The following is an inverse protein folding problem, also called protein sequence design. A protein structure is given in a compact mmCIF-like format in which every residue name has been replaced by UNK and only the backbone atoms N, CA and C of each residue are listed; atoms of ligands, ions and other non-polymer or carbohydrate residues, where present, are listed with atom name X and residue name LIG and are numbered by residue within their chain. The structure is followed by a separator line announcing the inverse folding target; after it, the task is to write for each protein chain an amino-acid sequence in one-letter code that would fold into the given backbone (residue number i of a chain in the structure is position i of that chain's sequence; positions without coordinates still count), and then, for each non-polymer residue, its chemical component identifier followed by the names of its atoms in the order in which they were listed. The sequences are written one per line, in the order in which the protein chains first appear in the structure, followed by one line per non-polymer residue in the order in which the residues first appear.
data_IF_902449560189
#
_entry.id   IF_902449560189
#
_cell.length_a   1.000
_cell.length_b   1.000
_cell.length_c   1.000
_cell.angle_alpha   90.00
_cell.angle_beta   90.00
_cell.angle_gamma   90.00
#
_symmetry.space_group_name_H-M   'P 1'
#
loop_
_entity.id
_entity.type
_entity.pdbx_description
1 polymer ?
#
# COMPACT_ATOMS: atom_id res chain seq x y z
N UNK A 1 -1.90 29.59 26.20
CA UNK A 1 -0.78 29.26 25.06
C UNK A 1 -1.09 27.96 24.57
N UNK A 2 -1.94 27.80 23.94
CA UNK A 2 -2.01 26.35 22.99
C UNK A 2 -1.10 25.75 22.79
N UNK A 3 -0.79 23.90 23.61
CA UNK A 3 0.05 22.83 23.09
C UNK A 3 -0.02 22.68 21.60
N UNK A 4 0.50 22.33 20.27
CA UNK A 4 0.14 22.24 18.96
C UNK A 4 1.10 21.13 19.12
N UNK A 5 0.95 19.56 19.40
CA UNK A 5 1.98 18.83 19.26
C UNK A 5 0.96 18.46 18.26
N UNK A 6 1.14 18.76 16.63
CA UNK A 6 1.33 18.28 15.24
C UNK A 6 2.57 16.63 15.39
N UNK A 7 2.01 15.61 16.13
CA UNK A 7 2.32 14.52 16.18
C UNK A 7 1.69 13.82 15.02
N UNK A 8 2.42 14.36 13.64
CA UNK A 8 2.26 13.49 12.74
C UNK A 8 3.31 12.75 11.97
N UNK A 9 2.29 11.63 12.71
CA UNK A 9 2.98 10.06 12.72
C UNK A 9 3.48 9.51 11.14
N UNK A 10 4.07 10.56 9.98
CA UNK A 10 4.81 9.88 9.03
C UNK A 10 5.45 8.73 9.62
N UNK A 11 5.16 7.33 8.86
CA UNK A 11 5.60 6.42 8.39
C UNK A 11 6.89 5.82 8.33
N UNK A 12 7.69 5.92 8.68
CA UNK A 12 9.17 5.27 8.14
C UNK A 12 8.72 5.10 6.34
N UNK A 13 9.51 5.72 5.56
CA UNK A 13 9.83 5.23 4.08
C UNK A 13 9.89 4.20 3.66
N UNK A 14 10.80 3.15 4.37
CA UNK A 14 10.49 1.68 4.21
C UNK A 14 9.05 1.11 4.52
N UNK A 15 7.99 1.62 5.01
CA UNK A 15 6.87 0.91 5.27
C UNK A 15 6.03 1.39 4.30
N UNK A 16 6.25 2.82 4.30
CA UNK A 16 5.43 2.60 2.45
C UNK A 16 6.16 2.37 1.11
N UNK A 17 7.16 2.12 1.23
CA UNK A 17 7.90 1.08 0.03
C UNK A 17 7.45 -0.24 0.04
N UNK A 18 7.03 -1.22 1.35
CA UNK A 18 7.08 -2.32 1.50
C UNK A 18 5.58 -2.32 1.50
N UNK A 19 4.32 -1.43 1.51
CA UNK A 19 3.25 -1.27 0.73
C UNK A 19 3.21 -1.02 -0.32
N UNK A 20 3.96 -0.37 -1.47
CA UNK A 20 3.73 -0.46 -2.40
C UNK A 20 3.95 -1.70 -3.23
N UNK A 21 5.04 -2.15 -2.74
CA UNK A 21 6.04 -3.68 -3.08
C UNK A 21 4.89 -4.72 -2.91
N UNK A 22 3.60 -4.66 -1.82
CA UNK A 22 2.71 -5.57 -1.87
C UNK A 22 1.80 -5.49 -3.14
N UNK A 23 1.29 -3.99 -3.08
CA UNK A 23 0.49 -3.86 -4.32
C UNK A 23 0.84 -4.09 -5.34
N UNK A 24 2.64 -3.90 -5.52
CA UNK A 24 2.49 -4.56 -7.24
C UNK A 24 2.31 -5.75 -7.10
N UNK A 25 2.76 -6.52 -6.14
CA UNK A 25 3.18 -7.89 -6.19
C UNK A 25 1.67 -8.73 -6.54
N UNK A 26 0.44 -8.20 -5.88
CA UNK A 26 -1.49 -8.06 -5.75
C UNK A 26 -2.17 -8.03 -7.30
N UNK A 27 -1.30 -6.78 -8.03
CA UNK A 27 -1.74 -6.99 -9.27
C UNK A 27 -1.13 -7.83 -10.10
N UNK A 28 0.10 -7.61 -10.01
CA UNK A 28 0.47 -9.06 -11.03
C UNK A 28 -0.19 -10.14 -10.75
N UNK A 29 0.22 -10.64 -9.16
CA UNK A 29 -0.66 -11.96 -9.50
C UNK A 29 -1.91 -12.44 -9.75
N UNK A 30 -3.04 -11.48 -10.12
CA UNK A 30 -4.52 -10.90 -9.94
C UNK A 30 -4.48 -10.72 -11.64
N UNK A 31 -3.61 -10.15 -12.41
CA UNK A 31 -3.97 -10.12 -13.73
C UNK A 31 -3.34 -11.35 -14.58
N UNK A 32 -1.85 -11.95 -14.27
CA UNK A 32 -1.68 -13.39 -14.42
C UNK A 32 -2.41 -14.25 -13.89
N UNK A 33 -3.61 -13.82 -13.43
CA UNK A 33 -4.43 -15.35 -13.05
C UNK A 33 -3.17 -16.59 -12.15
N UNK A 34 -2.39 -15.84 -11.48
CA UNK A 34 -1.17 -17.12 -11.06
C UNK A 34 -1.85 -17.49 -9.88
N UNK A 35 -2.49 -17.15 -8.74
CA UNK A 35 -3.11 -17.59 -7.27
C UNK A 35 -3.69 -19.16 -7.30
N UNK A 36 -3.28 -19.63 -8.51
CA UNK A 36 -3.77 -20.70 -8.68
C UNK A 36 -1.98 -21.67 -8.09
N UNK A 37 -1.12 -21.07 -8.42
CA UNK A 37 0.68 -21.30 -8.28
C UNK A 37 1.34 -21.19 -6.88
N UNK A 38 2.00 -22.69 -6.60
CA UNK A 38 1.58 -21.96 -4.80
C UNK A 38 2.37 -21.55 -4.42
N UNK A 39 3.74 -20.99 -5.42
CA UNK A 39 5.07 -20.43 -5.17
C UNK A 39 5.10 -19.45 -5.11
N UNK A 40 3.61 -18.36 -6.01
CA UNK A 40 2.98 -17.24 -6.15
C UNK A 40 2.58 -16.76 -5.05
N UNK A 41 1.25 -17.44 -4.41
CA UNK A 41 0.44 -17.59 -3.48
C UNK A 41 1.93 -17.44 -2.19
N UNK A 42 2.65 -18.36 -1.62
CA UNK A 42 3.64 -18.22 -0.58
C UNK A 42 4.66 -16.92 -1.13
N UNK A 43 4.64 -16.65 -1.73
CA UNK A 43 5.67 -15.15 -2.33
C UNK A 43 5.18 -13.92 -1.36
N UNK A 44 3.87 -14.23 -1.86
CA UNK A 44 2.90 -13.51 -1.57
C UNK A 44 2.39 -13.13 -0.23
N UNK A 45 2.41 -14.19 0.83
CA UNK A 45 2.47 -14.59 1.78
C UNK A 45 3.50 -13.79 2.82
N UNK A 46 4.34 -14.08 1.72
CA UNK A 46 5.99 -13.18 2.94
C UNK A 46 6.01 -11.89 2.83
N UNK A 47 5.35 -11.49 1.74
CA UNK A 47 5.43 -10.17 1.35
C UNK A 47 4.57 -9.13 2.93
N UNK A 48 2.64 -10.59 2.93
CA UNK A 48 1.92 -9.79 3.69
C UNK A 48 2.21 -9.78 5.17
N UNK A 49 3.32 -10.40 5.15
CA UNK A 49 4.34 -11.10 6.37
C UNK A 49 4.83 -9.55 7.22
N UNK A 50 5.50 -9.08 6.41
CA UNK A 50 6.25 -7.61 6.24
C UNK A 50 4.93 -6.47 6.89
N UNK A 51 3.97 -6.70 6.58
CA UNK A 51 2.90 -5.78 6.68
C UNK A 51 2.35 -5.99 7.93
N UNK A 52 2.82 -7.35 9.08
CA UNK A 52 2.05 -7.38 10.10
C UNK A 52 1.75 -6.37 11.29
N UNK A 53 3.08 -5.35 10.99
CA UNK A 53 2.55 -4.21 11.91
C UNK A 53 1.47 -3.32 11.76
N UNK A 54 1.07 -2.73 10.45
CA UNK A 54 0.26 -2.32 9.89
C UNK A 54 -0.73 -1.97 11.08
N UNK A 55 -2.22 -1.24 10.77
CA UNK A 55 -2.94 -0.97 11.55
C UNK A 55 -3.79 -1.42 10.28
N UNK A 56 -3.79 -2.56 9.94
CA UNK A 56 -4.97 -3.02 8.67
C UNK A 56 -5.75 -4.11 9.60
N UNK A 57 -5.68 -4.46 10.86
CA UNK A 57 -6.30 -5.52 11.70
C UNK A 57 -6.01 -6.82 10.78
N UNK A 58 -7.03 -7.82 11.59
CA UNK A 58 -6.44 -9.02 11.39
C UNK A 58 -6.60 -9.89 9.86
N UNK A 59 -6.89 -8.73 9.29
CA UNK A 59 -6.99 -9.09 7.38
C UNK A 59 -5.81 -9.87 7.11
N UNK A 60 -4.70 -8.99 6.95
CA UNK A 60 -3.65 -9.76 6.35
C UNK A 60 -3.11 -11.12 6.82
N UNK A 61 -3.68 -11.62 8.11
CA UNK A 61 -3.10 -12.86 8.77
C UNK A 61 -4.19 -13.81 8.25
N UNK A 62 -5.41 -13.35 8.26
CA UNK A 62 -6.41 -14.50 7.35
C UNK A 62 -6.05 -14.61 5.66
N UNK A 63 -5.67 -13.59 5.45
CA UNK A 63 -4.97 -13.57 3.63
C UNK A 63 -3.74 -14.17 4.12
N UNK A 64 -2.84 -14.37 4.57
CA UNK A 64 -2.08 -15.67 4.71
C UNK A 64 -1.93 -16.27 5.19
N UNK A 65 -3.05 -16.88 5.70
CA UNK A 65 -3.64 -18.30 5.86
C UNK A 65 -4.23 -19.24 5.24
N UNK A 66 -4.74 -18.02 4.23
CA UNK A 66 -5.30 -19.22 3.03
C UNK A 66 -4.39 -19.36 1.90
N UNK A 67 -3.88 -18.30 1.51
CA UNK A 67 -2.28 -18.37 0.95
C UNK A 67 -1.34 -19.30 1.20
N UNK A 68 -1.24 -20.09 2.21
CA UNK A 68 -0.49 -20.96 2.80
C UNK A 68 -1.02 -22.44 2.61
N UNK A 69 -2.29 -22.39 2.24
CA UNK A 69 -3.05 -23.66 1.75
C UNK A 69 -2.15 -24.44 0.83
N UNK A 70 -2.30 -25.83 0.63
CA UNK A 70 -1.36 -26.94 -0.15
C UNK A 70 -2.53 -26.83 -1.28
N UNK A 71 -1.65 -27.31 -2.35
CA UNK A 71 -2.05 -27.00 -3.63
C UNK A 71 -3.09 -28.46 -3.43
N UNK A 72 -4.10 -28.66 -4.34
CA UNK A 72 -5.37 -27.47 -5.11
C UNK A 72 -5.72 -26.63 -3.95
N UNK A 73 -5.58 -25.46 -4.74
CA UNK A 73 -6.56 -24.58 -3.81
C UNK A 73 -7.75 -24.51 -3.76
N UNK A 74 -8.75 -24.92 -3.33
CA UNK A 74 -10.32 -24.70 -3.53
C UNK A 74 -11.03 -23.59 -3.99
N UNK A 75 -11.60 -23.99 -5.03
CA UNK A 75 -12.18 -22.64 -6.30
C UNK A 75 -13.03 -21.79 -5.52
N UNK A 76 -13.44 -21.74 -4.08
CA UNK A 76 -13.75 -20.78 -3.37
C UNK A 76 -13.25 -20.57 -2.54
N UNK A 77 -11.96 -20.37 -1.92
CA UNK A 77 -10.65 -20.42 -1.67
C UNK A 77 -9.98 -19.51 -2.40
N UNK A 78 -10.25 -19.41 -3.97
CA UNK A 78 -9.44 -19.22 -4.56
C UNK A 78 -10.36 -17.55 -5.56
N UNK A 79 -11.54 -17.59 -5.05
CA UNK A 79 -12.38 -16.35 -5.37
C UNK A 79 -12.64 -15.58 -4.22
N UNK A 80 -12.73 -16.12 -2.96
CA UNK A 80 -12.64 -15.45 -1.73
C UNK A 80 -11.10 -14.68 -1.56
N UNK A 81 -10.14 -15.29 -1.81
CA UNK A 81 -8.89 -14.77 -1.57
C UNK A 81 -8.31 -13.23 -2.84
N UNK A 82 -8.91 -13.63 -4.14
CA UNK A 82 -9.05 -12.52 -5.05
C UNK A 82 -9.54 -11.34 -4.73
N UNK A 83 -10.99 -11.87 -4.22
CA UNK A 83 -11.77 -10.80 -3.67
C UNK A 83 -11.66 -9.90 -2.75
N UNK A 84 -10.41 -10.34 -1.70
CA UNK A 84 -10.05 -10.02 -0.37
C UNK A 84 -9.04 -9.08 -0.59
N UNK A 85 -8.02 -9.62 -1.48
CA UNK A 85 -6.67 -9.07 -1.60
C UNK A 85 -7.11 -7.82 -2.94
N UNK A 86 -8.42 -7.53 -3.58
CA UNK A 86 -8.43 -6.33 -3.96
C UNK A 86 -8.96 -4.96 -3.45
N UNK A 87 -9.44 -6.00 -1.79
CA UNK A 87 -10.42 -5.12 -1.01
C UNK A 87 -8.84 -4.47 -0.20
N UNK A 88 -7.95 -5.29 0.34
CA UNK A 88 -6.31 -5.07 0.73
C UNK A 88 -5.85 -3.54 -0.02
N UNK A 89 -5.68 -3.52 -1.38
CA UNK A 89 -5.37 -2.46 -1.85
C UNK A 89 -5.35 -1.48 -1.67
N UNK A 90 -6.76 -0.60 -1.90
CA UNK A 90 -6.62 0.88 -1.52
C UNK A 90 -6.21 1.19 -0.23
N UNK A 91 -6.32 -0.08 0.98
CA UNK A 91 -5.64 -0.10 1.88
C UNK A 91 -3.90 0.37 2.27
N UNK A 92 -3.41 -0.65 1.67
CA UNK A 92 -2.03 -0.30 1.64
C UNK A 92 -1.70 1.07 0.77
N UNK A 93 -2.43 1.04 -0.19
CA UNK A 93 -2.09 2.47 -1.31
C UNK A 93 -2.44 3.55 0.34
N UNK A 94 -3.37 3.76 0.77
CA UNK A 94 -3.46 5.08 1.79
C UNK A 94 -2.18 4.86 2.78
N UNK A 95 -1.91 3.90 3.16
CA UNK A 95 -0.82 3.78 4.10
C UNK A 95 0.82 4.29 3.35
N UNK A 96 0.77 3.80 2.08
CA UNK A 96 2.46 4.42 1.41
C UNK A 96 2.18 5.48 1.16
N UNK A 97 0.63 6.53 0.83
CA UNK A 97 0.52 7.62 0.80
C UNK A 97 0.79 9.01 1.43
N UNK A 98 0.36 8.01 3.26
CA UNK A 98 0.48 8.77 4.31
C UNK A 98 1.79 9.07 4.19
N UNK A 99 3.26 8.22 3.99
CA UNK A 99 4.36 7.75 4.32
C UNK A 99 5.00 8.17 3.20
N UNK A 100 4.25 9.22 2.01
CA UNK A 100 5.30 10.03 0.91
C UNK A 100 4.80 11.38 1.53
N UNK A 101 5.64 12.14 2.08
CA UNK A 101 5.84 13.78 2.40
C UNK A 101 5.26 14.50 1.26
N UNK A 102 4.26 15.04 0.52
CA UNK A 102 4.56 15.45 -0.76
C UNK A 102 5.54 16.26 -0.90
N UNK A 103 5.75 15.71 -2.46
CA UNK A 103 6.93 16.28 -3.50
C UNK A 103 5.99 17.54 -3.75
N UNK A 104 6.46 18.75 -2.46
CA UNK A 104 5.74 19.97 -3.18
C UNK A 104 5.16 20.28 -2.06
N UNK A 105 5.92 20.17 -0.83
CA UNK A 105 5.39 21.38 0.58
C UNK A 105 6.13 22.40 -0.15
N UNK A 106 5.22 23.31 -0.07
CA UNK A 106 5.74 24.47 -0.47
C UNK A 106 6.32 25.32 0.70
N UNK A 107 7.62 25.24 0.13
CA UNK A 107 8.93 25.84 0.60
C UNK A 107 8.03 27.34 1.45
N UNK A 108 7.63 27.32 2.92
CA UNK A 108 7.24 28.11 4.06
C UNK A 108 7.89 29.57 3.45
N UNK A 109 9.19 29.81 3.36
CA UNK A 109 10.22 30.60 3.09
C UNK A 109 10.14 31.41 1.94
N UNK A 110 9.29 31.17 0.91
CA UNK A 110 9.18 31.55 -0.55
C UNK A 110 8.07 32.67 -0.15
N UNK A 111 8.26 34.13 -0.78
CA UNK A 111 7.18 35.03 -0.46
C UNK A 111 6.65 34.89 -1.46
N UNK A 112 4.86 35.33 -1.32
CA UNK A 112 3.44 35.43 -2.22
C UNK A 112 3.96 35.94 -3.53
N UNK A 113 5.07 37.08 -3.38
CA UNK A 113 5.23 37.98 -4.75
C UNK A 113 6.02 37.93 -5.63
N UNK A 114 6.01 36.27 -5.96
CA UNK A 114 6.88 35.28 -6.67
C UNK A 114 5.80 35.08 -7.69
N UNK A 115 4.71 34.83 -7.63
CA UNK A 115 3.48 34.41 -8.58
C UNK A 115 2.97 35.20 -9.42
N UNK A 116 3.91 36.32 -10.41
CA UNK A 116 3.50 36.58 -11.26
C UNK A 116 4.81 36.88 -12.58
N UNK A 117 4.57 35.89 -13.19
CA UNK A 117 5.03 35.79 -14.90
C UNK A 117 4.58 34.92 -15.58
N UNK A 118 3.07 35.17 -15.30
CA UNK A 118 2.46 34.16 -16.81
C UNK A 118 2.49 34.99 -18.07
N UNK A 119 3.70 35.27 -18.63
CA UNK A 119 3.38 36.13 -19.91
C UNK A 119 2.86 35.26 -20.90
N UNK A 120 1.70 35.93 -22.08
CA UNK A 120 0.88 34.61 -23.09
C UNK A 120 2.14 35.11 -23.69
N UNK A 121 2.59 33.99 -24.56
CA UNK A 121 3.22 34.51 -26.15
C UNK A 121 2.44 35.22 -27.07
N UNK A 122 3.23 36.07 -27.75
CA UNK A 122 2.23 36.73 -28.87
C UNK A 122 3.16 36.01 -30.01
#
# INVERSE_FOLDING_TARGET
MSAWRSDEASLPSSQAEECERAVRAIWRSLDEHDLVDEQIRSELATLLECLAGLPLGNRPQRLIAVLRQPNPLDPSHLYWLTRRLLTLVPELQAIAHIGQEPVGALRSDMPIDAIDAYQPLD
#
